data_IF_978199243589
#
_entry.id   IF_978199243589
#
_cell.length_a   1.000
_cell.length_b   1.000
_cell.length_c   1.000
_cell.angle_alpha   90.00
_cell.angle_beta   90.00
_cell.angle_gamma   90.00
#
_symmetry.space_group_name_H-M   'P 1'
#
loop_
_entity.id
_entity.type
_entity.pdbx_description
1 polymer ?
#
# COMPACT_ATOMS: atom_id res chain seq x y z
N UNK A 1 -16.65 -13.32 1.06
CA UNK A 1 -16.31 -14.27 1.22
C UNK A 1 -15.04 -13.45 1.99
N UNK A 2 -14.25 -13.71 3.05
CA UNK A 2 -13.68 -12.57 3.77
C UNK A 2 -12.25 -12.25 3.35
N UNK A 3 -12.22 -10.87 4.21
CA UNK A 3 -10.85 -10.38 3.34
C UNK A 3 -9.73 -10.27 4.33
N UNK A 4 -8.78 -10.03 3.91
CA UNK A 4 -7.19 -10.23 4.58
C UNK A 4 -7.02 -8.70 4.62
N UNK A 5 -6.74 -7.99 5.91
CA UNK A 5 -5.86 -6.88 5.90
C UNK A 5 -4.26 -7.47 6.26
N UNK A 6 -3.41 -6.66 5.59
CA UNK A 6 -2.46 -6.36 5.73
C UNK A 6 -2.05 -5.12 6.16
N UNK A 7 -1.01 -5.05 7.13
CA UNK A 7 -0.78 -3.24 7.94
C UNK A 7 0.43 -3.13 8.37
N UNK A 8 1.24 -2.60 7.45
CA UNK A 8 2.52 -1.99 7.87
C UNK A 8 3.07 -0.74 8.01
N UNK A 9 3.74 -0.68 9.44
CA UNK A 9 3.96 0.98 9.53
C UNK A 9 5.79 0.68 10.08
N UNK A 10 6.01 2.19 10.19
CA UNK A 10 7.60 2.76 10.26
C UNK A 10 7.05 3.90 11.05
N UNK A 11 8.43 4.45 12.28
CA UNK A 11 8.24 5.28 12.93
C UNK A 11 9.26 6.34 12.34
N UNK A 12 9.49 6.48 11.09
CA UNK A 12 10.51 7.50 10.37
C UNK A 12 9.80 8.55 10.21
N UNK A 13 10.57 9.42 9.28
CA UNK A 13 9.97 10.76 9.07
C UNK A 13 8.93 10.70 8.34
N UNK A 14 8.25 10.13 7.43
CA UNK A 14 7.00 9.78 6.65
C UNK A 14 7.69 10.21 5.08
N UNK A 15 6.81 10.58 4.61
CA UNK A 15 6.24 10.50 3.10
C UNK A 15 6.68 12.29 2.85
N UNK A 16 7.13 12.75 1.74
CA UNK A 16 6.80 14.00 1.54
C UNK A 16 5.19 14.20 1.39
N UNK A 17 4.64 15.28 1.36
CA UNK A 17 3.24 15.65 0.96
C UNK A 17 2.53 15.81 -0.14
N UNK A 18 3.48 15.39 -1.20
CA UNK A 18 2.84 15.56 -2.52
C UNK A 18 2.77 14.01 -3.21
N UNK A 19 3.80 13.23 -2.34
CA UNK A 19 3.72 11.69 -2.75
C UNK A 19 2.37 11.18 -3.19
N UNK A 20 2.81 10.43 -3.96
CA UNK A 20 1.80 9.63 -4.50
C UNK A 20 1.64 8.05 -5.36
N UNK A 21 1.50 7.33 -4.75
CA UNK A 21 1.84 5.49 -5.42
C UNK A 21 1.45 5.32 -6.53
N UNK A 22 0.73 6.14 -7.19
CA UNK A 22 0.09 5.97 -8.52
C UNK A 22 1.15 6.98 -9.81
N UNK A 23 1.36 7.61 -9.21
CA UNK A 23 1.98 8.77 -10.25
C UNK A 23 3.73 7.94 -9.75
N UNK A 24 4.03 7.59 -9.27
CA UNK A 24 5.12 7.22 -8.43
C UNK A 24 5.97 5.81 -9.58
N UNK A 25 6.93 6.34 -10.48
CA UNK A 25 7.45 5.33 -11.40
C UNK A 25 8.31 4.76 -11.41
N UNK A 26 8.84 4.58 -10.13
CA UNK A 26 9.80 4.05 -9.49
C UNK A 26 9.73 1.89 -9.36
N UNK A 27 10.47 1.68 -10.10
CA UNK A 27 9.88 0.09 -10.26
C UNK A 27 9.69 -0.89 -8.82
N UNK A 28 10.14 -0.60 -7.63
CA UNK A 28 9.16 -1.10 -6.59
C UNK A 28 8.04 -0.93 -6.34
N UNK A 29 7.53 0.19 -6.49
CA UNK A 29 5.95 1.36 -6.23
C UNK A 29 5.43 0.55 -7.41
N UNK A 30 5.58 0.00 -8.71
CA UNK A 30 4.80 -0.07 -9.85
C UNK A 30 4.69 -1.37 -9.88
N UNK A 31 5.89 -2.61 -9.37
CA UNK A 31 5.58 -3.91 -9.06
C UNK A 31 4.63 -4.29 -7.93
N UNK A 32 4.64 -3.33 -7.01
CA UNK A 32 3.57 -3.95 -5.39
C UNK A 32 2.46 -3.17 -6.20
N UNK A 33 1.84 -2.00 -6.94
CA UNK A 33 1.00 -1.30 -7.51
C UNK A 33 0.16 -2.55 -7.91
N UNK A 34 1.01 -3.29 -9.66
CA UNK A 34 0.46 -4.65 -10.30
C UNK A 34 0.16 -5.56 -9.56
N UNK A 35 0.70 -6.02 -8.75
CA UNK A 35 0.78 -7.30 -7.92
C UNK A 35 -0.76 -6.78 -6.61
N UNK A 36 -0.74 -5.99 -6.13
CA UNK A 36 -2.18 -5.67 -5.34
C UNK A 36 -3.54 -5.66 -5.77
N UNK A 37 -3.25 -5.00 -7.22
CA UNK A 37 -4.36 -4.11 -7.86
C UNK A 37 -5.12 -5.01 -9.37
N UNK A 38 -4.08 -5.43 -9.98
CA UNK A 38 -4.29 -5.92 -11.03
C UNK A 38 -4.36 -8.03 -10.28
N UNK A 39 -3.39 -8.28 -9.60
CA UNK A 39 -3.40 -9.86 -9.88
C UNK A 39 -4.30 -10.22 -8.49
N UNK A 40 -3.87 -10.01 -7.42
CA UNK A 40 -5.15 -9.78 -5.69
C UNK A 40 -6.20 -9.23 -5.81
N UNK A 41 -6.22 -8.42 -7.02
CA UNK A 41 -7.78 -7.86 -7.10
C UNK A 41 -8.46 -7.18 -5.67
N UNK A 42 -7.02 -6.66 -5.18
CA UNK A 42 -7.15 -5.46 -3.43
C UNK A 42 -6.75 -4.48 -4.11
N UNK A 43 -6.87 -3.70 -2.71
CA UNK A 43 -6.21 -2.39 -2.76
C UNK A 43 -5.26 -1.73 -1.87
N UNK A 44 -4.67 -1.20 -1.99
CA UNK A 44 -3.34 -0.46 -1.18
C UNK A 44 -3.56 0.93 -0.84
N UNK A 45 -3.30 1.36 0.08
CA UNK A 45 -3.37 2.62 0.92
C UNK A 45 -2.05 3.03 1.46
N UNK A 46 -1.46 4.33 1.29
CA UNK A 46 -0.29 4.70 2.18
C UNK A 46 -0.63 5.68 2.63
N UNK A 47 -0.17 6.28 3.85
CA UNK A 47 -0.72 7.84 4.23
C UNK A 47 0.54 7.84 5.87
N UNK A 48 1.36 9.30 5.70
CA UNK A 48 1.45 9.81 6.69
C UNK A 48 0.64 9.54 8.06
N UNK A 49 1.48 9.24 9.28
CA UNK A 49 0.81 9.20 10.51
C UNK A 49 1.09 10.25 11.59
N UNK A 50 1.51 10.26 12.48
CA UNK A 50 2.22 11.33 13.56
C UNK A 50 3.33 10.57 13.91
N UNK A 51 3.82 9.71 13.47
CA UNK A 51 5.10 9.30 13.52
C UNK A 51 5.54 8.01 12.90
N UNK A 52 5.59 8.50 11.45
CA UNK A 52 6.27 7.60 10.08
C UNK A 52 4.81 7.45 9.13
N UNK A 53 5.69 5.95 8.49
CA UNK A 53 3.72 5.75 7.31
C UNK A 53 3.08 4.24 8.03
N UNK A 54 2.09 4.43 7.66
CA UNK A 54 1.33 3.43 7.34
C UNK A 54 0.88 3.14 5.94
N UNK A 55 1.07 1.82 5.79
CA UNK A 55 0.64 0.92 4.71
C UNK A 55 -0.12 -0.21 4.36
N UNK A 56 -1.68 0.43 4.00
CA UNK A 56 -2.55 -0.95 4.39
C UNK A 56 -2.79 -1.17 2.99
N UNK A 57 -2.76 -2.70 2.83
CA UNK A 57 -2.88 -3.78 1.85
C UNK A 57 -4.26 -4.71 2.09
N UNK A 58 -5.29 -4.45 1.40
CA UNK A 58 -6.76 -5.42 1.28
C UNK A 58 -6.60 -6.58 0.08
N UNK A 59 -7.00 -7.69 0.56
CA UNK A 59 -7.03 -9.00 -0.57
C UNK A 59 -8.21 -9.52 -0.19
N UNK A 60 -8.75 -10.19 -1.24
CA UNK A 60 -10.22 -11.19 -0.75
C UNK A 60 -9.31 -12.49 -0.49
N UNK A 61 -9.84 -13.18 1.12
CA UNK A 61 -8.92 -14.30 0.99
C UNK A 61 -9.92 -15.38 0.10
N UNK A 62 -8.87 -16.20 -0.89
CA UNK A 62 -8.97 -17.31 -1.70
C UNK A 62 -10.42 -18.21 -0.63
N UNK A 63 -11.11 -19.03 -1.73
CA UNK A 63 -11.88 -19.75 -1.01
C UNK A 63 -11.65 -21.32 -0.64
#
# INVERSE_FOLDING_TARGET
GSTIKLAFTDNGKGLPSDFSVSSNKRLGLTIINNLVTHELKGSLSIENTGTGVLVTIYMKKEA
#
